data_IF_831981407541
#
_entry.id   IF_831981407541
#
_cell.length_a   1.000
_cell.length_b   1.000
_cell.length_c   1.000
_cell.angle_alpha   90.00
_cell.angle_beta   90.00
_cell.angle_gamma   90.00
#
_symmetry.space_group_name_H-M   'P 1'
#
loop_
_entity.id
_entity.type
_entity.pdbx_description
1 polymer ?
#
# COMPACT_ATOMS: atom_id res chain seq x y z
N UNK A 1 -36.24 -29.97 -65.08
CA UNK A 1 -36.00 -30.74 -64.11
C UNK A 1 -35.44 -30.84 -63.14
N UNK A 2 -35.64 -29.65 -61.73
CA UNK A 2 -35.04 -29.75 -60.41
C UNK A 2 -34.92 -31.16 -59.58
N UNK A 3 -34.12 -32.04 -59.33
CA UNK A 3 -33.67 -33.55 -59.32
C UNK A 3 -34.29 -33.40 -57.40
N UNK A 4 -35.37 -33.92 -57.14
CA UNK A 4 -35.67 -34.16 -55.75
C UNK A 4 -35.19 -34.93 -54.94
N UNK A 5 -34.21 -33.38 -53.81
CA UNK A 5 -33.56 -34.20 -52.91
C UNK A 5 -34.64 -34.05 -51.49
N UNK A 6 -34.53 -35.67 -51.75
CA UNK A 6 -34.88 -36.34 -50.66
C UNK A 6 -33.45 -36.32 -49.15
N UNK A 7 -34.05 -35.00 -48.13
CA UNK A 7 -33.45 -35.20 -46.70
C UNK A 7 -34.11 -35.09 -45.66
N UNK A 8 -33.32 -34.97 -44.63
CA UNK A 8 -34.23 -34.84 -43.21
C UNK A 8 -33.14 -33.65 -42.30
N UNK A 9 -34.45 -32.71 -41.89
CA UNK A 9 -33.52 -31.83 -41.00
C UNK A 9 -33.94 -32.16 -39.92
N UNK A 10 -32.76 -32.20 -38.95
CA UNK A 10 -33.06 -33.06 -37.15
C UNK A 10 -32.70 -31.45 -36.62
N UNK A 11 -33.23 -31.00 -35.76
CA UNK A 11 -33.12 -30.09 -34.30
C UNK A 11 -31.48 -30.91 -34.10
N UNK A 12 -30.76 -30.11 -33.58
CA UNK A 12 -29.55 -30.28 -32.31
C UNK A 12 -30.18 -29.82 -30.71
N UNK A 13 -30.86 -30.70 -30.23
CA UNK A 13 -31.43 -30.14 -29.04
C UNK A 13 -30.58 -30.63 -27.73
N UNK A 14 -30.16 -29.20 -26.89
CA UNK A 14 -29.66 -29.20 -25.58
C UNK A 14 -30.51 -28.89 -24.62
N UNK A 15 -30.89 -29.28 -23.44
CA UNK A 15 -31.31 -29.16 -22.52
C UNK A 15 -32.84 -28.02 -22.80
N UNK A 16 -33.01 -28.65 -24.11
CA UNK A 16 -34.23 -28.08 -24.40
C UNK A 16 -34.13 -26.62 -25.49
N UNK A 17 -33.00 -25.85 -25.70
CA UNK A 17 -32.44 -25.33 -26.59
C UNK A 17 -32.23 -25.45 -27.88
N UNK A 18 -32.49 -25.50 -28.91
CA UNK A 18 -32.23 -25.52 -30.36
C UNK A 18 -30.34 -25.19 -30.40
N UNK A 19 -29.67 -26.06 -30.40
CA UNK A 19 -28.02 -25.30 -30.46
C UNK A 19 -27.82 -25.47 -31.83
N UNK A 20 -28.43 -26.14 -33.15
CA UNK A 20 -28.59 -26.11 -34.22
C UNK A 20 -29.20 -26.99 -34.96
N UNK A 21 -29.12 -27.35 -36.43
CA UNK A 21 -29.82 -28.16 -37.55
C UNK A 21 -28.93 -29.03 -38.50
N UNK A 22 -29.04 -30.20 -38.30
CA UNK A 22 -28.97 -31.25 -38.62
C UNK A 22 -29.58 -31.64 -40.06
N UNK A 23 -28.77 -31.13 -41.33
CA UNK A 23 -28.87 -31.46 -42.78
C UNK A 23 -28.71 -32.59 -43.42
N UNK A 24 -29.76 -33.74 -43.63
CA UNK A 24 -29.19 -35.09 -43.99
C UNK A 24 -29.71 -34.86 -45.55
N UNK A 25 -29.17 -34.95 -46.60
CA UNK A 25 -29.46 -35.22 -47.90
C UNK A 25 -28.78 -36.40 -48.31
N UNK A 26 -30.14 -37.31 -49.05
CA UNK A 26 -29.85 -38.86 -49.94
C UNK A 26 -29.62 -38.45 -51.33
N UNK A 27 -28.77 -39.32 -51.80
CA UNK A 27 -28.37 -39.17 -53.39
C UNK A 27 -29.14 -39.70 -54.18
N UNK A 28 -29.52 -39.31 -55.08
CA UNK A 28 -30.80 -40.41 -55.53
C UNK A 28 -31.77 -40.30 -55.96
N UNK A 29 -32.76 -41.16 -55.83
CA UNK A 29 -34.44 -41.49 -55.58
C UNK A 29 -34.77 -41.88 -53.97
N UNK A 30 -33.78 -42.29 -53.34
CA UNK A 30 -34.19 -42.71 -52.16
C UNK A 30 -34.67 -41.72 -51.20
N UNK A 31 -35.90 -42.64 -50.46
CA UNK A 31 -36.49 -41.93 -49.37
C UNK A 31 -35.75 -42.62 -47.74
N UNK A 32 -35.53 -41.43 -47.02
CA UNK A 32 -35.66 -41.67 -45.94
C UNK A 32 -36.76 -42.03 -44.91
N UNK A 33 -36.74 -43.79 -44.41
CA UNK A 33 -37.59 -44.34 -43.79
C UNK A 33 -37.89 -43.78 -42.37
N UNK A 34 -38.92 -44.56 -41.69
CA UNK A 34 -39.04 -43.83 -40.19
C UNK A 34 -37.81 -45.14 -39.21
N UNK A 35 -37.65 -45.83 -39.61
CA UNK A 35 -36.70 -46.41 -39.00
C UNK A 35 -35.27 -46.00 -38.53
N UNK A 36 -35.06 -45.38 -39.96
CA UNK A 36 -33.81 -44.30 -40.58
C UNK A 36 -33.86 -43.27 -39.69
N UNK A 37 -34.88 -42.47 -40.22
CA UNK A 37 -34.85 -41.43 -39.51
C UNK A 37 -35.08 -41.32 -37.70
N UNK A 38 -35.51 -41.85 -36.93
CA UNK A 38 -35.54 -42.33 -35.56
C UNK A 38 -34.01 -42.83 -35.29
N UNK A 39 -33.07 -43.51 -35.79
CA UNK A 39 -31.74 -43.59 -35.60
C UNK A 39 -31.01 -41.86 -35.53
N UNK A 40 -31.45 -41.74 -36.95
CA UNK A 40 -30.88 -40.16 -37.16
C UNK A 40 -30.71 -39.05 -35.77
N UNK A 41 -32.17 -39.46 -35.49
CA UNK A 41 -33.09 -38.76 -34.33
C UNK A 41 -31.91 -38.72 -33.33
N UNK A 42 -31.62 -40.02 -32.74
CA UNK A 42 -30.83 -40.63 -31.77
C UNK A 42 -29.29 -39.73 -31.87
N UNK A 43 -28.83 -40.07 -33.29
CA UNK A 43 -27.90 -39.26 -33.64
C UNK A 43 -27.39 -37.79 -33.23
N UNK A 44 -28.58 -37.15 -33.75
CA UNK A 44 -28.80 -36.08 -33.39
C UNK A 44 -29.00 -35.42 -31.72
N UNK A 45 -29.88 -36.28 -31.49
CA UNK A 45 -29.78 -36.14 -29.95
C UNK A 45 -28.34 -35.94 -29.29
N UNK A 46 -27.98 -37.40 -29.23
CA UNK A 46 -26.45 -37.52 -29.12
C UNK A 46 -24.98 -36.60 -29.61
N UNK A 47 -25.53 -36.04 -30.45
CA UNK A 47 -24.14 -35.30 -31.08
C UNK A 47 -24.43 -33.50 -30.56
N UNK A 48 -26.25 -33.00 -30.19
CA UNK A 48 -26.46 -32.03 -29.46
C UNK A 48 -25.98 -31.90 -27.88
N UNK A 49 -26.19 -33.22 -27.43
CA UNK A 49 -25.13 -33.31 -25.91
C UNK A 49 -24.04 -33.15 -25.97
N UNK A 50 -23.18 -34.15 -27.12
CA UNK A 50 -21.99 -33.66 -26.89
C UNK A 50 -21.26 -32.62 -27.07
N UNK A 51 -21.91 -31.66 -28.05
CA UNK A 51 -21.20 -30.27 -28.92
C UNK A 51 -21.98 -29.10 -27.33
N UNK A 52 -22.75 -29.34 -26.41
CA UNK A 52 -23.30 -28.49 -25.46
C UNK A 52 -22.23 -29.06 -24.23
N UNK A 53 -22.13 -30.30 -24.11
CA UNK A 53 -21.39 -30.75 -22.94
C UNK A 53 -19.98 -30.00 -23.20
N UNK A 54 -19.27 -30.10 -24.52
CA UNK A 54 -17.59 -29.54 -24.80
C UNK A 54 -17.41 -28.23 -24.93
N UNK A 55 -18.68 -27.05 -25.21
CA UNK A 55 -18.86 -25.97 -25.22
C UNK A 55 -18.72 -25.53 -23.62
N UNK A 56 -20.07 -25.95 -22.78
CA UNK A 56 -20.21 -25.72 -21.19
C UNK A 56 -18.89 -25.54 -20.88
N UNK A 57 -17.92 -27.19 -20.60
CA UNK A 57 -16.85 -27.62 -20.06
C UNK A 57 -15.72 -26.79 -20.83
N UNK A 58 -15.26 -25.87 -21.98
CA UNK A 58 -14.54 -24.92 -22.42
C UNK A 58 -14.68 -23.90 -21.60
N UNK A 59 -16.20 -23.54 -21.60
CA UNK A 59 -16.72 -22.00 -20.78
C UNK A 59 -16.35 -22.40 -19.15
N UNK A 60 -16.45 -23.13 -18.66
CA UNK A 60 -15.95 -23.59 -17.33
C UNK A 60 -14.25 -23.47 -17.52
N UNK A 61 -13.38 -23.87 -17.70
CA UNK A 61 -12.24 -23.94 -18.26
C UNK A 61 -11.69 -22.22 -18.68
N UNK A 62 -11.89 -21.79 -19.36
CA UNK A 62 -11.90 -20.39 -19.34
C UNK A 62 -11.91 -19.39 -18.52
N UNK A 63 -13.35 -19.36 -17.19
CA UNK A 63 -13.81 -18.97 -16.11
C UNK A 63 -12.99 -19.48 -15.40
N UNK A 64 -12.47 -20.30 -14.79
CA UNK A 64 -11.38 -20.62 -13.91
C UNK A 64 -10.49 -20.21 -14.52
N UNK A 65 -9.42 -20.03 -15.64
CA UNK A 65 -8.72 -19.25 -15.94
C UNK A 65 -8.56 -18.06 -15.60
N UNK A 66 -9.36 -17.22 -16.14
CA UNK A 66 -9.68 -15.79 -15.75
C UNK A 66 -9.93 -15.66 -14.72
N UNK A 67 -10.44 -16.09 -13.78
CA UNK A 67 -10.58 -16.45 -12.36
C UNK A 67 -9.10 -16.90 -11.80
N UNK A 68 -8.38 -17.14 -11.66
CA UNK A 68 -7.07 -17.30 -11.24
C UNK A 68 -6.34 -16.52 -12.08
N UNK A 69 -6.40 -15.33 -13.25
CA UNK A 69 -5.61 -14.16 -13.28
C UNK A 69 -6.09 -13.20 -12.56
N UNK A 70 -7.38 -13.21 -12.58
CA UNK A 70 -7.91 -12.24 -11.34
C UNK A 70 -7.32 -12.41 -10.01
N UNK A 71 -7.13 -13.51 -9.22
CA UNK A 71 -6.22 -13.50 -7.64
C UNK A 71 -5.42 -13.44 -8.09
N UNK A 72 -4.47 -13.48 -9.19
CA UNK A 72 -3.22 -13.51 -8.99
C UNK A 72 -2.88 -11.78 -9.23
N UNK A 73 -3.33 -11.32 -10.19
CA UNK A 73 -3.49 -9.45 -10.02
C UNK A 73 -3.87 -9.02 -8.87
N UNK A 74 -4.67 -9.42 -7.95
CA UNK A 74 -5.09 -9.20 -6.65
C UNK A 74 -4.35 -9.53 -5.73
N UNK A 75 -3.50 -10.45 -5.46
CA UNK A 75 -2.90 -10.36 -4.87
C UNK A 75 -1.29 -9.85 -5.21
N UNK A 76 -0.70 -9.46 -6.42
CA UNK A 76 -0.07 -8.76 -6.55
C UNK A 76 -0.24 -7.03 -6.05
N UNK A 77 -1.69 -6.83 -6.03
CA UNK A 77 -1.59 -5.51 -5.90
C UNK A 77 -1.51 -5.11 -4.37
N UNK A 78 -2.31 -6.30 -3.69
CA UNK A 78 -2.33 -6.53 -1.67
C UNK A 78 -0.97 -6.31 -1.23
N UNK A 79 -0.13 -6.91 -2.17
CA UNK A 79 1.62 -6.94 -1.59
C UNK A 79 2.09 -5.31 -1.93
N UNK A 80 2.16 -4.93 -3.27
CA UNK A 80 2.18 -3.31 -3.55
C UNK A 80 1.75 -2.52 -2.66
N UNK A 81 0.38 -2.69 -2.15
CA UNK A 81 -0.40 -2.17 -1.18
C UNK A 81 0.68 -2.06 0.19
N UNK A 82 0.78 -2.98 0.64
CA UNK A 82 1.73 -3.75 1.95
C UNK A 82 2.95 -3.03 2.13
N UNK A 83 3.54 -3.17 0.77
CA UNK A 83 4.91 -2.54 0.63
C UNK A 83 5.36 -0.98 0.67
N UNK A 84 3.86 -0.32 -0.06
CA UNK A 84 4.08 1.00 -0.17
C UNK A 84 3.45 1.49 1.43
N UNK A 85 2.99 1.02 1.87
CA UNK A 85 2.58 1.32 3.56
C UNK A 85 3.54 1.52 4.38
N UNK A 86 4.49 0.07 4.34
CA UNK A 86 5.31 -0.22 5.15
C UNK A 86 6.80 1.36 4.70
N UNK A 87 6.87 1.27 3.78
CA UNK A 87 7.72 2.33 2.66
C UNK A 87 7.41 3.86 4.14
N UNK A 88 6.09 3.89 3.55
CA UNK A 88 5.45 5.34 4.02
C UNK A 88 5.62 5.08 5.76
N UNK A 89 5.54 4.20 6.54
CA UNK A 89 5.95 4.42 8.10
C UNK A 89 7.11 4.56 7.83
N UNK A 90 8.20 3.85 7.26
CA UNK A 90 10.09 3.71 7.42
C UNK A 90 10.04 5.27 7.29
N UNK A 91 9.39 6.47 6.34
CA UNK A 91 9.81 7.50 5.82
C UNK A 91 9.62 8.63 6.27
N UNK A 92 7.85 8.33 7.00
CA UNK A 92 7.61 9.31 8.20
C UNK A 92 8.53 9.58 9.06
N UNK A 93 8.66 8.00 9.54
CA UNK A 93 9.63 7.99 11.32
C UNK A 93 11.15 8.29 10.98
N UNK A 94 11.90 8.37 9.96
CA UNK A 94 12.66 8.70 9.86
C UNK A 94 13.33 10.15 10.03
N UNK A 95 12.08 11.04 8.62
CA UNK A 95 11.47 12.36 8.29
C UNK A 95 11.73 12.98 9.98
N UNK A 96 10.62 12.82 10.60
CA UNK A 96 10.43 12.81 11.66
C UNK A 96 11.68 13.03 13.22
N UNK A 97 12.43 11.88 12.89
CA UNK A 97 13.44 11.74 14.09
C UNK A 97 15.12 13.03 13.51
N UNK A 98 14.62 12.73 11.71
CA UNK A 98 16.11 13.57 11.24
C UNK A 98 15.75 15.23 11.18
N UNK A 99 13.94 16.04 11.75
CA UNK A 99 13.87 16.86 11.98
C UNK A 99 14.06 17.20 13.36
N UNK A 100 14.75 16.35 14.62
CA UNK A 100 14.86 16.60 15.80
C UNK A 100 16.46 16.66 15.94
N UNK A 101 17.51 16.43 14.80
CA UNK A 101 18.60 16.28 14.97
C UNK A 101 18.90 14.94 15.87
N UNK A 102 17.93 14.20 15.37
CA UNK A 102 18.09 12.77 16.56
C UNK A 102 17.97 11.67 15.58
N UNK A 103 19.17 10.39 15.72
CA UNK A 103 19.06 9.53 15.09
C UNK A 103 17.96 7.91 16.18
N UNK A 104 17.91 8.23 16.82
CA UNK A 104 17.29 7.39 17.86
C UNK A 104 16.82 8.35 19.42
N UNK A 105 15.56 7.93 19.80
CA UNK A 105 14.90 8.25 20.79
C UNK A 105 14.72 7.11 21.84
N UNK A 106 15.58 7.12 22.80
CA UNK A 106 15.59 6.04 23.62
C UNK A 106 15.93 6.73 25.29
N UNK A 107 15.14 5.66 25.99
CA UNK A 107 15.92 6.02 27.48
C UNK A 107 16.24 4.63 27.72
N UNK A 108 16.93 4.78 28.87
CA UNK A 108 17.21 3.58 29.32
C UNK A 108 16.74 3.67 31.57
N UNK A 109 16.91 2.83 32.05
CA UNK A 109 16.01 3.22 33.43
C UNK A 109 17.29 2.95 34.42
N UNK A 110 17.59 4.07 35.22
CA UNK A 110 18.86 3.77 35.93
C UNK A 110 17.94 2.51 36.89
N UNK A 111 18.55 1.19 37.40
CA UNK A 111 18.23 0.30 38.25
C UNK A 111 17.93 0.49 39.72
N UNK A 112 18.91 1.89 40.21
CA UNK A 112 19.37 1.99 41.65
C UNK A 112 17.95 3.25 42.11
N UNK A 113 17.84 4.53 40.80
CA UNK A 113 16.63 5.28 41.24
C UNK A 113 15.39 5.39 40.90
N UNK A 114 15.73 4.56 39.93
CA UNK A 114 14.14 4.33 38.89
C UNK A 114 13.65 5.80 37.80
N UNK A 115 15.53 6.40 37.95
CA UNK A 115 15.22 7.64 37.10
C UNK A 115 15.31 6.78 35.24
N UNK A 116 14.59 7.60 34.21
CA UNK A 116 14.26 7.88 32.99
C UNK A 116 15.93 8.60 32.64
N UNK A 117 16.73 7.96 32.17
CA UNK A 117 18.40 8.22 31.68
C UNK A 117 18.27 8.22 30.32
N UNK A 118 17.77 9.78 29.13
CA UNK A 118 17.74 9.47 28.10
C UNK A 118 19.46 9.00 27.24
N UNK A 119 19.43 7.83 26.10
CA UNK A 119 20.30 7.58 25.36
C UNK A 119 19.86 7.05 24.11
N UNK A 120 20.98 7.49 23.27
CA UNK A 120 21.66 6.94 22.06
C UNK A 120 22.18 5.97 21.93
N UNK A 121 22.47 4.91 22.77
CA UNK A 121 23.32 3.82 22.46
C UNK A 121 22.26 2.62 22.15
N UNK A 122 22.72 2.00 21.40
CA UNK A 122 21.36 0.55 20.91
C UNK A 122 22.28 -0.71 21.62
N UNK A 123 21.75 -1.66 22.58
CA UNK A 123 22.42 -2.95 22.96
C UNK A 123 22.23 -3.82 22.06
N UNK A 124 23.60 -4.43 22.32
CA UNK A 124 23.31 -5.94 21.38
C UNK A 124 21.76 -6.50 21.43
N UNK A 125 21.81 -6.76 22.79
CA UNK A 125 20.69 -7.77 23.07
C UNK A 125 19.06 -7.27 22.27
N UNK A 126 19.10 -5.67 21.71
CA UNK A 126 18.13 -5.18 21.32
C UNK A 126 18.32 -5.46 19.76
N UNK A 127 19.27 -4.97 19.09
CA UNK A 127 19.92 -5.25 17.77
C UNK A 127 19.50 -6.82 17.73
N UNK A 128 19.31 -7.83 18.33
CA UNK A 128 19.20 -9.06 17.97
C UNK A 128 17.13 -9.15 18.06
N UNK A 129 16.84 -8.41 18.42
CA UNK A 129 15.39 -8.65 18.82
C UNK A 129 14.75 -8.17 17.39
N UNK A 130 15.75 -6.67 16.98
CA UNK A 130 15.51 -6.37 15.62
C UNK A 130 15.68 -6.70 14.26
N UNK A 131 16.71 -7.61 14.61
CA UNK A 131 17.21 -8.39 13.26
C UNK A 131 16.42 -9.38 13.28
N UNK A 132 15.77 -10.33 14.11
CA UNK A 132 15.19 -11.71 14.11
C UNK A 132 13.51 -11.38 13.93
N UNK A 133 13.00 -9.87 14.39
CA UNK A 133 11.71 -9.48 14.03
C UNK A 133 10.99 -9.98 15.15
N UNK A 134 11.49 -10.64 16.55
CA UNK A 134 10.91 -11.49 17.32
C UNK A 134 11.24 -11.51 18.78
N UNK A 135 10.49 -11.49 19.65
CA UNK A 135 10.86 -11.51 20.99
C UNK A 135 12.28 -12.46 21.43
N UNK A 136 13.34 -11.91 22.20
CA UNK A 136 14.06 -12.29 22.32
C UNK A 136 14.59 -12.17 23.48
N UNK A 137 15.50 -13.12 24.16
CA UNK A 137 15.83 -13.23 25.62
C UNK A 137 17.00 -13.66 25.53
N UNK A 138 18.17 -12.73 26.13
CA UNK A 138 19.48 -12.77 26.76
C UNK A 138 19.62 -12.58 28.12
N UNK A 139 20.45 -13.56 28.39
CA UNK A 139 20.99 -13.96 29.91
C UNK A 139 22.32 -13.03 29.91
N UNK A 140 22.33 -12.18 30.83
CA UNK A 140 23.76 -11.05 31.51
C UNK A 140 23.87 -10.87 32.73
N UNK A 141 24.71 -11.10 33.64
CA UNK A 141 25.15 -10.41 34.82
C UNK A 141 23.72 -10.84 36.05
N UNK A 142 23.57 -12.24 35.55
CA UNK A 142 22.45 -12.82 36.61
C UNK A 142 20.96 -12.46 36.42
N UNK A 143 20.69 -11.83 35.55
CA UNK A 143 19.81 -11.34 34.78
C UNK A 143 19.27 -11.42 33.63
N UNK A 144 17.77 -11.60 33.25
CA UNK A 144 17.10 -11.75 32.01
C UNK A 144 16.76 -10.77 31.27
N UNK A 145 17.31 -10.28 30.27
CA UNK A 145 16.74 -9.43 29.37
C UNK A 145 16.06 -9.75 28.43
N UNK A 146 14.65 -9.62 28.50
CA UNK A 146 13.53 -9.92 27.46
C UNK A 146 12.95 -8.56 26.41
N UNK A 147 13.57 -9.16 25.32
CA UNK A 147 13.40 -8.23 24.61
C UNK A 147 12.72 -8.47 23.06
N UNK A 148 11.49 -6.80 23.03
CA UNK A 148 10.56 -7.17 21.78
C UNK A 148 10.49 -6.23 20.96
N UNK A 149 10.38 -6.21 19.79
CA UNK A 149 10.34 -5.48 18.69
C UNK A 149 8.91 -4.46 18.96
N UNK A 150 9.44 -3.46 18.76
CA UNK A 150 8.12 -2.47 18.85
C UNK A 150 7.59 -2.00 17.30
N UNK A 151 6.85 -2.46 16.90
CA UNK A 151 6.06 -3.09 15.41
C UNK A 151 4.70 -2.05 15.56
N UNK A 152 4.73 -1.36 14.23
CA UNK A 152 3.44 -0.31 14.01
C UNK A 152 3.09 -1.36 12.36
N UNK A 153 2.30 -2.26 12.12
CA UNK A 153 1.90 -2.11 10.61
C UNK A 153 2.85 -3.04 10.29
N UNK A 154 3.41 -4.03 11.17
CA UNK A 154 4.53 -4.77 10.12
C UNK A 154 5.75 -4.45 10.13
N UNK A 155 5.90 -2.58 10.44
CA UNK A 155 7.48 -2.63 10.23
C UNK A 155 7.75 -1.57 11.68
N UNK A 156 8.83 -2.88 12.29
CA UNK A 156 9.62 -2.31 13.04
C UNK A 156 10.50 -0.88 13.43
N UNK A 157 9.57 -0.34 14.73
CA UNK A 157 10.14 1.02 15.04
C UNK A 157 11.46 1.11 15.42
N UNK A 158 11.55 0.14 16.10
CA UNK A 158 12.38 0.26 17.62
C UNK A 158 12.37 -1.54 18.37
N UNK A 159 12.78 -1.67 19.75
CA UNK A 159 12.80 -2.52 20.64
C UNK A 159 12.58 -2.14 22.26
N UNK A 160 11.77 -2.77 22.91
CA UNK A 160 12.11 -2.56 24.15
C UNK A 160 12.32 -3.65 25.22
N UNK A 161 13.28 -3.48 25.82
CA UNK A 161 13.94 -4.39 26.72
C UNK A 161 13.49 -4.72 28.04
N UNK A 162 13.50 -5.59 28.52
CA UNK A 162 12.93 -5.84 30.20
C UNK A 162 13.85 -6.38 31.00
N UNK A 163 14.34 -5.79 31.98
CA UNK A 163 15.32 -6.47 32.76
C UNK A 163 14.28 -7.60 33.61
N UNK A 164 14.68 -8.68 33.95
CA UNK A 164 14.08 -9.78 35.10
C UNK A 164 15.06 -10.47 35.88
N UNK A 165 15.04 -10.54 37.43
CA UNK A 165 15.95 -11.85 37.83
C UNK A 165 16.03 -12.78 36.92
N UNK A 166 17.39 -13.98 36.78
CA UNK A 166 16.97 -15.04 36.27
C UNK A 166 16.84 -15.89 36.60
N UNK A 167 16.56 -15.96 38.37
CA UNK A 167 15.64 -16.88 39.02
C UNK A 167 13.88 -17.12 38.90
N UNK A 168 13.55 -16.14 37.88
CA UNK A 168 12.19 -15.74 37.75
C UNK A 168 12.06 -16.14 36.43
N UNK A 169 12.21 -17.17 35.57
CA UNK A 169 11.90 -17.19 34.25
C UNK A 169 10.48 -16.77 33.68
N UNK A 170 10.29 -15.63 32.45
CA UNK A 170 9.68 -15.25 31.98
C UNK A 170 8.29 -16.16 31.58
N UNK A 171 7.18 -16.15 31.67
CA UNK A 171 6.21 -17.04 31.23
C UNK A 171 5.67 -16.65 30.01
N UNK A 172 5.14 -17.49 28.95
CA UNK A 172 4.13 -16.67 27.51
C UNK A 172 3.28 -16.03 28.01
N UNK A 173 2.21 -16.27 29.14
CA UNK A 173 1.67 -14.98 29.50
C UNK A 173 2.02 -13.97 29.50
N UNK A 174 3.34 -13.53 30.33
CA UNK A 174 3.87 -12.38 30.12
C UNK A 174 4.30 -11.90 29.13
N UNK A 175 4.79 -12.97 28.57
CA UNK A 175 5.12 -12.07 26.89
C UNK A 175 4.15 -11.24 26.34
N UNK A 176 3.29 -12.32 26.43
CA UNK A 176 1.47 -11.77 25.84
C UNK A 176 1.41 -10.79 26.63
N UNK A 177 1.58 -10.18 27.18
CA UNK A 177 0.90 -9.08 28.06
C UNK A 177 2.03 -8.27 27.75
N UNK A 178 3.36 -8.06 28.17
CA UNK A 178 4.22 -7.04 27.43
C UNK A 178 3.96 -6.90 25.74
N UNK A 179 3.93 -7.90 24.44
CA UNK A 179 3.68 -7.45 23.71
C UNK A 179 2.50 -6.43 23.41
N UNK A 180 0.97 -6.94 24.13
CA UNK A 180 0.11 -5.73 24.18
C UNK A 180 0.08 -4.63 24.57
N UNK A 181 1.17 -4.47 25.71
CA UNK A 181 1.75 -2.91 26.08
C UNK A 181 2.30 -2.41 25.13
N UNK A 182 3.61 -3.45 24.04
CA UNK A 182 4.56 -2.37 22.64
C UNK A 182 3.86 -2.24 22.03
N UNK A 183 2.69 -2.90 21.38
CA UNK A 183 1.76 -2.53 20.69
C UNK A 183 0.75 -1.31 20.70
N UNK A 184 0.14 -1.32 21.81
CA UNK A 184 -0.24 0.22 22.32
C UNK A 184 0.77 1.29 22.28
N UNK A 185 1.86 1.10 22.70
CA UNK A 185 3.12 2.16 22.85
C UNK A 185 3.71 2.31 21.29
N UNK A 186 3.60 1.43 20.35
CA UNK A 186 3.61 2.00 19.06
C UNK A 186 2.51 2.59 18.43
N UNK A 187 1.11 2.68 19.15
CA UNK A 187 0.28 3.46 18.42
C UNK A 187 0.24 4.75 18.76
N UNK A 188 0.67 4.76 20.49
CA UNK A 188 0.71 5.95 20.93
C UNK A 188 1.55 6.86 20.85
N UNK A 189 3.00 6.52 20.22
CA UNK A 189 4.22 6.91 19.76
C UNK A 189 3.92 7.10 18.01
N UNK A 190 2.84 6.28 17.28
CA UNK A 190 2.74 6.98 16.16
C UNK A 190 1.32 8.20 16.23
N UNK A 191 0.85 8.16 17.06
CA UNK A 191 -0.34 9.63 17.25
C UNK A 191 0.57 10.67 17.60
N UNK A 192 1.13 10.31 18.70
CA UNK A 192 2.44 11.28 18.99
C UNK A 192 3.14 12.04 18.22
N UNK A 193 3.76 11.60 17.57
CA UNK A 193 3.91 12.17 16.24
C UNK A 193 3.30 12.86 15.09
N UNK A 194 2.32 12.27 14.79
CA UNK A 194 1.67 13.12 14.12
C UNK A 194 0.90 13.65 14.55
N UNK A 195 0.51 13.93 15.72
CA UNK A 195 -0.32 15.26 16.39
C UNK A 195 1.08 16.66 16.18
N UNK A 196 2.28 15.84 16.57
CA UNK A 196 3.26 17.23 16.61
C UNK A 196 3.58 17.47 15.42
N UNK A 197 3.63 16.69 14.18
CA UNK A 197 3.98 17.18 12.98
C UNK A 197 2.83 18.14 12.53
N UNK A 198 1.39 17.92 12.71
CA UNK A 198 0.37 18.85 12.59
C UNK A 198 0.36 19.82 13.12
N UNK A 199 0.88 20.13 14.34
CA UNK A 199 1.35 21.15 15.36
C UNK A 199 2.76 22.36 14.83
N UNK A 200 3.51 21.62 14.57
CA UNK A 200 4.54 21.63 13.78
C UNK A 200 4.30 22.44 12.62
N UNK A 201 3.09 22.22 11.51
CA UNK A 201 2.46 22.65 10.61
C UNK A 201 1.65 23.86 10.57
N UNK A 202 0.59 23.55 11.48
CA UNK A 202 -0.46 24.71 12.25
C UNK A 202 0.72 25.96 12.31
N UNK A 203 1.93 25.47 12.90
CA UNK A 203 2.73 27.23 13.85
C UNK A 203 3.08 27.30 12.43
N UNK A 204 3.60 27.08 11.27
CA UNK A 204 4.84 27.14 10.39
C UNK A 204 3.17 28.11 8.89
N UNK A 205 1.84 27.29 9.06
CA UNK A 205 0.95 28.07 8.51
C UNK A 205 0.53 29.54 9.35
N UNK A 206 0.89 29.79 10.46
CA UNK A 206 0.11 30.87 11.06
C UNK A 206 0.85 31.53 10.99
N UNK A 207 2.39 31.79 11.15
CA UNK A 207 4.22 32.68 10.84
C UNK A 207 3.87 32.51 9.36
N UNK A 208 3.12 32.15 8.44
CA UNK A 208 3.20 32.74 7.22
C UNK A 208 2.26 33.56 7.05
N UNK A 209 1.02 33.39 7.51
CA UNK A 209 0.03 33.97 7.19
C UNK A 209 0.47 35.71 8.53
N UNK A 210 0.71 35.79 9.19
CA UNK A 210 1.08 36.78 10.02
C UNK A 210 1.83 37.35 9.11
N UNK A 211 3.23 37.10 8.90
CA UNK A 211 4.13 37.97 7.39
C UNK A 211 3.15 38.16 6.16
N UNK A 212 2.75 37.91 5.82
CA UNK A 212 1.78 37.99 4.57
C UNK A 212 0.67 39.12 4.87
N UNK A 213 0.10 38.78 5.67
CA UNK A 213 -0.72 39.86 6.60
C UNK A 213 0.17 41.43 6.84
N UNK A 214 0.90 41.51 7.05
CA UNK A 214 2.11 42.42 7.64
C UNK A 214 2.67 42.90 6.19
N UNK A 215 2.78 42.02 5.29
CA UNK A 215 3.04 42.95 4.16
C UNK A 215 2.01 43.56 3.38
N UNK A 216 0.93 43.08 3.41
CA UNK A 216 -0.32 43.49 2.93
C UNK A 216 -0.97 44.67 3.14
N UNK A 217 -0.72 44.84 4.96
CA UNK A 217 -0.83 46.22 5.55
C UNK A 217 -0.33 46.98 5.33
N UNK A 218 0.94 46.68 5.13
CA UNK A 218 2.09 47.92 4.99
C UNK A 218 1.82 49.26 3.78
N UNK A 219 1.69 50.62 3.55
CA UNK A 219 1.14 51.12 2.73
C UNK A 219 2.41 51.79 2.52
N UNK A 220 3.71 51.92 3.37
CA UNK A 220 5.37 51.93 2.69
C UNK A 220 6.12 50.88 1.54
N UNK A 221 6.67 51.07 0.41
CA UNK A 221 7.11 50.29 -0.30
C UNK A 221 8.18 49.80 0.53
N UNK A 222 9.19 50.81 1.05
CA UNK A 222 10.23 50.14 1.49
C UNK A 222 10.23 49.26 2.53
N UNK A 223 9.13 49.99 3.16
CA UNK A 223 9.28 48.49 4.44
C UNK A 223 8.26 47.35 4.40
N UNK A 224 7.60 47.30 2.85
CA UNK A 224 7.54 46.05 2.26
C UNK A 224 8.28 45.12 1.53
N UNK A 225 9.74 45.89 1.04
CA UNK A 225 10.53 45.36 0.58
C UNK A 225 11.57 44.66 1.42
N UNK A 226 11.70 45.39 2.81
CA UNK A 226 12.68 45.51 3.66
C UNK A 226 11.90 43.72 4.65
N UNK A 227 10.71 43.99 4.71
CA UNK A 227 10.05 42.44 5.60
C UNK A 227 10.30 41.44 4.37
N UNK A 228 9.68 41.45 3.59
CA UNK A 228 10.08 40.73 2.37
C UNK A 228 11.24 40.07 2.29
N UNK A 229 12.51 40.58 2.19
CA UNK A 229 13.73 40.27 2.03
C UNK A 229 14.23 39.67 3.28
N UNK A 230 13.58 40.12 4.56
CA UNK A 230 14.15 39.65 5.74
C UNK A 230 13.15 38.07 6.36
N UNK A 231 12.37 38.04 5.60
CA UNK A 231 11.63 37.29 5.98
C UNK A 231 11.45 35.50 4.97
N UNK A 232 11.73 36.20 3.83
CA UNK A 232 12.60 35.57 2.76
C UNK A 232 13.90 34.67 3.19
N UNK A 233 14.63 35.57 4.04
CA UNK A 233 15.98 34.43 4.20
C UNK A 233 15.57 33.99 5.08
N UNK A 234 14.99 34.27 6.37
CA UNK A 234 14.56 33.22 7.45
C UNK A 234 13.99 31.88 6.99
N UNK A 235 13.19 32.14 5.93
CA UNK A 235 11.82 30.82 5.43
C UNK A 235 12.81 29.84 4.92
N UNK A 236 13.89 30.50 4.01
CA UNK A 236 14.79 29.89 2.75
C UNK A 236 15.86 29.32 3.44
N UNK A 237 15.67 29.77 4.40
CA UNK A 237 17.66 29.64 5.11
C UNK A 237 18.43 29.80 3.84
N UNK A 238 17.78 30.95 3.30
CA UNK A 238 18.91 31.96 2.45
C UNK A 238 20.09 32.61 3.27
N UNK A 239 21.15 32.38 2.32
CA UNK A 239 22.61 33.23 3.27
C UNK A 239 22.48 35.09 3.00
N UNK A 240 21.64 34.90 1.54
CA UNK A 240 21.57 36.34 0.92
C UNK A 240 20.41 36.72 0.51
N UNK A 241 19.40 37.87 0.80
CA UNK A 241 18.46 37.87 -0.16
C UNK A 241 18.65 39.35 -0.98
N UNK A 242 18.01 39.14 -2.24
CA UNK A 242 18.05 40.25 -2.65
C UNK A 242 17.04 40.88 -3.47
N UNK A 243 16.23 41.99 -3.11
CA UNK A 243 15.20 42.44 -3.73
C UNK A 243 15.35 43.80 -4.51
N UNK A 244 14.74 43.87 -6.01
CA UNK A 244 14.97 45.47 -6.41
C UNK A 244 14.04 45.52 -7.54
N UNK A 245 13.33 46.47 -7.42
CA UNK A 245 12.47 47.14 -8.53
C UNK A 245 13.33 48.14 -9.84
N UNK A 246 12.93 47.61 -11.13
CA UNK A 246 13.17 48.59 -11.90
C UNK A 246 11.72 49.19 -12.50
N UNK A 247 11.90 50.19 -12.88
CA UNK A 247 10.90 51.55 -13.23
C UNK A 247 10.54 50.76 -15.10
N UNK A 248 11.44 50.38 -15.58
CA UNK A 248 11.34 49.93 -16.53
C UNK A 248 11.73 48.06 -17.00
N UNK A 249 11.18 47.34 -15.94
CA UNK A 249 11.37 45.81 -15.77
C UNK A 249 10.78 45.32 -17.21
N UNK A 250 10.17 45.90 -17.86
CA UNK A 250 8.99 45.12 -18.86
C UNK A 250 8.89 45.92 -20.27
N UNK A 251 9.87 46.48 -20.64
CA UNK A 251 10.14 47.43 -21.96
C UNK A 251 11.37 46.35 -22.11
N UNK A 252 11.44 45.72 -23.43
CA UNK A 252 12.27 45.02 -24.00
C UNK A 252 13.08 45.86 -24.80
N UNK A 253 14.01 46.48 -24.54
CA UNK A 253 14.74 47.61 -25.28
C UNK A 253 14.80 47.54 -26.77
N UNK A 254 14.17 48.07 -27.61
CA UNK A 254 13.73 48.48 -28.83
C UNK A 254 14.73 49.19 -29.11
N UNK A 255 15.80 47.69 -29.81
CA UNK A 255 17.19 48.40 -30.77
C UNK A 255 17.23 50.22 -31.16
N UNK A 256 17.88 50.74 -30.82
CA UNK A 256 18.18 51.74 -31.52
C UNK A 256 19.34 51.46 -32.92
N UNK A 257 18.55 51.48 -33.68
CA UNK A 257 19.29 51.47 -34.98
C UNK A 257 20.40 52.69 -34.73
N UNK A 258 21.70 52.10 -35.16
CA UNK A 258 22.56 53.08 -36.44
C UNK A 258 23.18 52.36 -37.46
#
# INVERSE_FOLDING_TARGET
>A
MPGTTNGALLPLLYRELVIGVLDIQSVGERRIDASERELLTLIALHLATTIGNTRTLESIQKDVKQQQDIILRQRNRLRQIEQTEQQAIVTAWTDYLDQRDQRIIGFDVNEMSMQLIPTDYMPDHMRLALERNDVTTYEQDNQQHVTLPIQLRGQTLGAASFTVPQNRPITRRQVEIMRNVIQRLALALDNKRLFEQSQSQALRESKANEIASLLLSSTDTDTVLRLAASNFNDALGAVQTKIQLFADAVYPAQEQGV
#
